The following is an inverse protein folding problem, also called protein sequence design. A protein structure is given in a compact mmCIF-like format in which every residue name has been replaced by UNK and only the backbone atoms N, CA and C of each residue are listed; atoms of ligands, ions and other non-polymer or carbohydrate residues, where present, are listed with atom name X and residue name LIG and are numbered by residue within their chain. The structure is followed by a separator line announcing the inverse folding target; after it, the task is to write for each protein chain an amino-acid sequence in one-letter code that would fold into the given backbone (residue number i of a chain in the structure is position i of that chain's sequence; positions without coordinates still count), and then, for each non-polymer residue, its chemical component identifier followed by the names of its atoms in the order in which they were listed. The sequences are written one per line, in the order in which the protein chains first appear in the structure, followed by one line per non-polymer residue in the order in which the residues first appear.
data_IF_166672756992
#
_entry.id   IF_166672756992
#
_cell.length_a   1.000
_cell.length_b   1.000
_cell.length_c   1.000
_cell.angle_alpha   90.00
_cell.angle_beta   90.00
_cell.angle_gamma   90.00
#
_symmetry.space_group_name_H-M   'P 1'
#
loop_
_entity.id
_entity.type
_entity.pdbx_description
1 polymer ?
#
# COMPACT_ATOMS: atom_id res chain seq x y z
N UNK A 1 -14.53 0.63 -10.47
CA UNK A 1 -15.61 1.35 -10.01
C UNK A 1 -15.87 1.12 -8.61
N UNK A 2 -15.83 0.34 -7.98
CA UNK A 2 -15.45 0.15 -6.50
C UNK A 2 -13.71 0.56 -5.34
N UNK A 3 -12.85 0.88 -6.71
CA UNK A 3 -11.27 1.12 -6.26
C UNK A 3 -12.08 3.05 -6.06
N UNK A 4 -12.39 3.55 -6.50
CA UNK A 4 -12.11 4.92 -6.30
C UNK A 4 -12.59 5.59 -5.21
N UNK A 5 -13.95 5.18 -4.60
CA UNK A 5 -14.77 5.25 -3.42
C UNK A 5 -14.29 5.19 -2.13
N UNK A 6 -13.32 4.05 -2.20
CA UNK A 6 -12.53 3.40 -1.35
C UNK A 6 -11.39 4.35 -0.94
N UNK A 7 -10.64 4.80 -2.18
CA UNK A 7 -8.97 5.56 -2.41
C UNK A 7 -9.78 7.29 -1.41
N UNK A 8 -11.53 7.44 -1.98
CA UNK A 8 -11.68 8.82 -1.31
C UNK A 8 -12.07 8.84 0.01
N UNK A 9 -12.24 7.42 0.53
CA UNK A 9 -12.72 6.70 2.33
C UNK A 9 -11.25 7.13 2.94
N UNK A 10 -10.45 6.57 1.99
CA UNK A 10 -8.61 6.49 2.77
C UNK A 10 -8.14 7.68 3.21
N UNK A 11 -8.02 8.66 2.45
CA UNK A 11 -7.86 10.20 1.88
C UNK A 11 -8.82 11.21 2.94
N UNK A 12 -10.31 10.99 3.35
CA UNK A 12 -11.17 12.18 3.55
C UNK A 12 -10.69 12.49 4.98
N UNK A 13 -10.42 11.46 5.83
CA UNK A 13 -9.89 12.35 7.00
C UNK A 13 -9.24 13.58 7.00
N UNK A 14 -8.23 13.29 5.93
CA UNK A 14 -7.25 14.25 5.89
C UNK A 14 -7.35 15.79 4.80
N UNK A 15 -8.58 15.36 4.01
CA UNK A 15 -9.00 16.51 3.81
C UNK A 15 -9.46 17.50 4.04
N UNK A 16 -10.29 16.33 5.18
CA UNK A 16 -11.37 17.18 6.29
C UNK A 16 -10.94 18.28 7.21
N UNK A 17 -9.27 17.30 7.76
CA UNK A 17 -8.64 18.02 8.55
C UNK A 17 -8.18 19.51 8.06
N UNK A 18 -7.69 19.12 6.87
CA UNK A 18 -6.87 20.23 6.14
C UNK A 18 -8.32 21.63 5.76
N UNK A 19 -9.46 21.52 5.50
CA UNK A 19 -10.08 22.28 5.00
C UNK A 19 -11.45 22.68 5.54
N UNK A 20 -12.02 21.69 6.30
CA UNK A 20 -13.38 21.85 7.03
C UNK A 20 -12.77 22.81 8.06
N UNK A 21 -13.50 23.91 8.51
CA UNK A 21 -13.60 25.10 8.98
C UNK A 21 -15.12 24.89 9.92
N UNK A 22 -14.45 25.40 11.24
CA UNK A 22 -16.41 25.60 12.22
C UNK A 22 -17.04 26.44 11.45
N UNK A 23 -16.87 27.66 11.08
CA UNK A 23 -17.43 28.87 9.83
C UNK A 23 -17.87 28.09 8.84
N UNK A 24 -17.46 26.61 8.63
CA UNK A 24 -17.98 26.39 7.16
C UNK A 24 -19.53 25.30 7.50
N UNK A 25 -19.58 25.01 8.69
CA UNK A 25 -20.61 24.04 9.31
C UNK A 25 -21.50 25.48 9.81
N UNK A 26 -23.15 24.66 9.23
CA UNK A 26 -23.98 25.06 9.59
C UNK A 26 -24.43 25.25 11.24
N UNK A 27 -24.76 26.24 11.82
CA UNK A 27 -25.03 26.00 13.44
C UNK A 27 -25.46 25.38 13.54
N UNK A 28 -27.20 25.09 12.83
CA UNK A 28 -28.06 24.15 13.81
C UNK A 28 -27.93 22.34 13.70
N UNK A 29 -26.80 22.24 12.58
CA UNK A 29 -26.53 21.00 11.97
C UNK A 29 -25.05 20.74 13.22
N UNK A 30 -24.42 21.64 13.88
CA UNK A 30 -23.42 21.26 14.74
C UNK A 30 -24.22 21.25 15.78
N UNK A 31 -24.99 21.73 16.17
CA UNK A 31 -25.56 21.61 17.74
C UNK A 31 -26.73 20.40 17.89
N UNK A 32 -26.99 19.96 16.67
CA UNK A 32 -28.02 18.63 16.15
C UNK A 32 -26.78 17.38 16.78
N UNK A 33 -25.85 17.66 16.02
CA UNK A 33 -24.60 16.76 16.13
C UNK A 33 -23.77 16.68 18.25
N UNK A 34 -23.60 17.84 18.12
CA UNK A 34 -23.43 17.85 19.32
C UNK A 34 -24.31 17.37 20.65
N UNK A 35 -25.95 17.79 20.69
CA UNK A 35 -26.87 16.94 21.22
C UNK A 35 -26.74 15.13 21.04
N UNK A 36 -26.57 14.87 20.15
CA UNK A 36 -26.43 13.41 20.01
C UNK A 36 -25.16 12.98 20.49
N UNK A 37 -24.29 13.70 20.47
CA UNK A 37 -23.11 12.95 21.16
C UNK A 37 -22.69 13.49 22.51
N UNK A 38 -24.19 14.54 22.85
CA UNK A 38 -23.75 14.61 24.62
C UNK A 38 -22.19 16.05 25.19
N UNK A 39 -22.24 16.39 23.94
CA UNK A 39 -21.33 17.03 23.58
C UNK A 39 -21.33 18.50 23.46
N UNK A 40 -20.85 19.91 24.32
CA UNK A 40 -20.94 21.34 24.17
C UNK A 40 -20.00 22.13 23.62
N UNK A 41 -18.86 21.79 23.20
CA UNK A 41 -18.15 22.46 22.52
C UNK A 41 -17.99 22.93 20.88
N UNK A 42 -18.84 23.52 20.35
CA UNK A 42 -18.73 24.05 18.62
C UNK A 42 -17.77 23.00 17.89
N UNK A 43 -16.48 23.41 18.90
CA UNK A 43 -15.31 23.15 17.67
C UNK A 43 -15.37 21.62 17.71
N UNK A 44 -15.49 20.73 18.93
CA UNK A 44 -16.22 19.39 18.54
C UNK A 44 -16.86 18.97 17.65
N UNK A 45 -17.58 19.84 17.13
CA UNK A 45 -18.25 19.10 15.87
C UNK A 45 -17.32 18.69 14.38
N UNK A 46 -16.22 19.86 14.38
CA UNK A 46 -15.64 19.32 13.17
C UNK A 46 -14.72 18.17 13.76
N UNK A 47 -14.32 18.20 14.75
CA UNK A 47 -13.78 16.94 15.41
C UNK A 47 -14.42 15.58 15.17
N UNK A 48 -15.75 15.87 15.44
CA UNK A 48 -15.93 14.42 15.68
C UNK A 48 -16.81 14.30 13.77
N UNK A 49 -16.70 15.30 13.25
CA UNK A 49 -17.14 14.70 11.96
C UNK A 49 -15.72 13.82 11.02
N UNK A 50 -14.20 14.83 11.77
CA UNK A 50 -12.87 14.24 11.32
C UNK A 50 -13.09 12.22 11.60
N UNK A 51 -13.10 12.80 12.98
CA UNK A 51 -13.08 11.22 13.23
C UNK A 51 -13.97 10.42 13.49
N UNK A 52 -15.32 10.75 12.57
CA UNK A 52 -16.09 9.34 12.15
C UNK A 52 -15.40 8.80 10.70
N UNK A 53 -15.17 9.86 9.75
CA UNK A 53 -14.19 9.49 8.68
C UNK A 53 -12.90 8.66 9.00
N UNK A 54 -12.22 9.09 9.78
CA UNK A 54 -11.41 8.36 10.61
C UNK A 54 -11.89 6.44 10.91
N UNK A 55 -12.67 6.73 11.16
CA UNK A 55 -13.71 4.89 11.78
C UNK A 55 -13.83 4.71 10.54
N UNK A 56 -14.53 5.24 9.10
CA UNK A 56 -15.24 4.71 8.02
C UNK A 56 -13.11 4.25 7.65
N UNK A 57 -12.29 4.87 7.54
CA UNK A 57 -11.09 4.76 6.84
C UNK A 57 -10.39 3.41 7.34
N UNK A 58 -10.65 3.51 8.64
CA UNK A 58 -10.08 2.03 9.54
C UNK A 58 -11.01 0.97 8.98
N UNK A 59 -12.04 1.44 9.44
CA UNK A 59 -13.15 -0.26 8.60
C UNK A 59 -12.70 -0.63 7.59
N UNK A 60 -12.67 0.51 6.21
CA UNK A 60 -12.62 0.03 4.81
C UNK A 60 -11.15 -0.37 4.58
N UNK A 61 -10.17 -0.13 5.41
CA UNK A 61 -8.49 -0.56 5.58
C UNK A 61 -8.40 -2.22 6.26
N UNK A 62 -9.43 -2.21 6.92
CA UNK A 62 -9.36 -3.94 7.74
C UNK A 62 -10.03 -4.79 7.27
N UNK A 63 -11.72 -4.11 6.25
CA UNK A 63 -12.36 -5.02 5.28
C UNK A 63 -11.45 -5.30 4.15
N UNK A 64 -10.45 -4.88 3.52
CA UNK A 64 -10.02 -5.17 2.47
C UNK A 64 -8.17 -5.44 2.37
N UNK A 65 -7.73 -5.81 4.25
CA UNK A 65 -6.75 -6.74 4.53
C UNK A 65 -6.92 -8.04 3.73
N UNK A 66 -5.66 -8.09 3.07
CA UNK A 66 -5.39 -9.39 2.33
C UNK A 66 -5.16 -11.05 3.08
N UNK A 67 -5.07 -10.72 4.02
CA UNK A 67 -4.24 -11.54 5.76
C UNK A 67 -4.65 -11.51 6.94
N UNK A 68 -5.30 -11.91 7.60
CA UNK A 68 -5.94 -11.87 8.82
C UNK A 68 -4.98 -12.60 9.63
N UNK A 69 -5.08 -12.48 10.86
CA UNK A 69 -4.03 -13.35 11.89
C UNK A 69 -5.53 -12.91 13.43
N UNK A 70 -5.33 -14.02 14.27
CA UNK A 70 -6.71 -13.90 15.07
C UNK A 70 -6.60 -12.55 15.90
N UNK A 71 -5.74 -11.55 15.99
CA UNK A 71 -5.73 -10.08 16.28
C UNK A 71 -6.38 -9.51 15.06
N UNK A 72 -6.44 -9.21 13.97
CA UNK A 72 -6.90 -8.97 12.54
C UNK A 72 -8.66 -9.04 12.91
N UNK A 73 -9.25 -10.14 13.93
CA UNK A 73 -10.54 -10.54 13.70
C UNK A 73 -11.18 -9.90 14.81
N UNK A 74 -10.10 -9.59 16.26
CA UNK A 74 -10.37 -8.98 16.94
C UNK A 74 -10.92 -7.49 16.50
N UNK A 75 -9.54 -6.68 15.56
CA UNK A 75 -9.60 -5.73 15.61
C UNK A 75 -10.48 -5.00 14.30
N UNK A 76 -10.99 -6.20 13.22
CA UNK A 76 -12.00 -5.53 13.06
C UNK A 76 -13.28 -5.57 13.63
N UNK A 77 -13.54 -6.54 14.04
CA UNK A 77 -14.84 -6.32 15.03
C UNK A 77 -14.86 -5.00 15.94
N UNK A 78 -14.12 -4.10 16.20
CA UNK A 78 -13.57 -3.11 17.17
C UNK A 78 -14.16 -2.04 16.53
N UNK A 79 -14.09 -2.10 14.95
CA UNK A 79 -13.63 -1.03 13.72
C UNK A 79 -15.24 -1.49 13.64
N UNK A 80 -15.79 -2.07 13.09
CA UNK A 80 -17.17 -2.17 13.03
C UNK A 80 -17.95 -1.89 14.06
N UNK A 81 -17.93 -2.03 14.89
CA UNK A 81 -18.34 -1.43 16.57
C UNK A 81 -18.77 -0.23 16.47
N UNK A 82 -16.94 0.50 16.26
CA UNK A 82 -17.54 1.75 16.40
C UNK A 82 -17.81 2.76 15.77
N UNK A 83 -17.50 2.07 13.66
CA UNK A 83 -18.70 3.05 13.06
C UNK A 83 -19.97 2.50 13.34
N UNK A 84 -20.45 1.81 13.33
CA UNK A 84 -22.17 1.56 13.74
C UNK A 84 -22.29 2.41 14.83
N UNK A 85 -20.83 3.00 15.62
CA UNK A 85 -21.73 3.88 16.46
C UNK A 85 -21.87 5.01 16.50
N UNK A 86 -20.60 5.51 15.88
CA UNK A 86 -20.15 6.94 15.37
C UNK A 86 -20.99 7.69 13.88
N UNK A 87 -21.60 6.43 12.88
CA UNK A 87 -22.18 6.82 12.16
C UNK A 87 -23.41 7.33 12.32
N UNK A 88 -23.92 6.63 12.78
CA UNK A 88 -25.76 7.61 13.14
C UNK A 88 -25.61 8.96 14.15
N UNK A 89 -24.42 8.64 14.80
CA UNK A 89 -23.97 10.01 15.57
C UNK A 89 -24.36 11.51 14.85
N UNK A 90 -23.49 11.32 14.09
CA UNK A 90 -22.95 12.67 13.27
C UNK A 90 -24.18 12.68 12.18
N UNK A 91 -24.61 11.48 11.42
CA UNK A 91 -25.02 11.23 10.16
C UNK A 91 -26.00 10.42 10.47
N UNK A 92 -27.48 11.36 10.88
CA UNK A 92 -28.69 10.16 11.61
C UNK A 92 -29.25 9.35 9.92
N UNK A 93 -28.95 9.61 9.28
CA UNK A 93 -30.12 9.28 7.92
C UNK A 93 -29.25 7.42 7.43
N UNK A 94 -28.18 7.49 8.31
CA UNK A 94 -27.61 5.94 8.22
C UNK A 94 -27.93 4.79 9.25
N UNK A 95 -28.85 5.70 9.91
CA UNK A 95 -29.12 4.73 11.16
C UNK A 95 -29.96 3.39 10.93
N UNK A 96 -30.65 3.28 9.70
CA UNK A 96 -31.50 2.26 9.34
C UNK A 96 -31.41 1.65 8.15
N UNK A 97 -29.96 2.58 7.72
CA UNK A 97 -29.40 1.63 6.54
C UNK A 97 -29.51 -0.01 6.61
N UNK A 98 -30.10 -0.36 5.75
CA UNK A 98 -28.88 -2.04 5.34
C UNK A 98 -27.90 -2.45 4.99
N UNK A 99 -26.84 -1.25 4.93
CA UNK A 99 -25.49 -1.18 4.25
C UNK A 99 -25.14 -1.14 5.29
N UNK A 100 -25.65 -0.58 6.81
CA UNK A 100 -24.64 0.00 7.89
C UNK A 100 -25.24 -1.67 9.10
N UNK A 101 -26.27 -2.13 9.07
CA UNK A 101 -26.78 -3.20 9.23
C UNK A 101 -25.59 -4.80 8.88
N UNK A 102 -25.11 -4.62 7.46
CA UNK A 102 -24.92 -5.57 7.51
C UNK A 102 -23.00 -5.68 7.97
N UNK A 103 -22.74 -4.29 8.41
CA UNK A 103 -21.45 -4.73 8.99
C UNK A 103 -21.25 -5.69 10.56
N UNK A 104 -22.20 -5.81 11.14
CA UNK A 104 -22.75 -7.10 11.93
C UNK A 104 -22.24 -8.31 11.70
N UNK A 105 -22.89 -8.71 10.53
CA UNK A 105 -22.20 -9.80 9.91
C UNK A 105 -21.01 -10.14 8.92
N UNK A 106 -19.97 -8.96 8.74
CA UNK A 106 -19.01 -8.93 8.40
C UNK A 106 -17.69 -9.75 8.94
N UNK A 107 -18.04 -9.91 10.20
CA UNK A 107 -16.97 -10.74 10.77
C UNK A 107 -17.08 -11.96 10.36
N UNK A 108 -18.28 -12.47 10.65
CA UNK A 108 -18.89 -14.10 10.37
C UNK A 108 -18.32 -14.21 9.32
N UNK A 109 -18.54 -13.20 7.86
CA UNK A 109 -18.00 -13.29 7.00
C UNK A 109 -16.53 -13.86 6.82
N UNK A 110 -15.86 -13.14 7.27
CA UNK A 110 -14.47 -12.92 7.38
C UNK A 110 -13.70 -14.10 8.31
N UNK A 111 -14.32 -14.18 9.16
CA UNK A 111 -14.41 -15.75 10.22
C UNK A 111 -14.39 -16.85 9.22
N UNK A 112 -15.45 -17.15 8.32
CA UNK A 112 -16.34 -17.78 7.52
C UNK A 112 -14.96 -18.23 6.35
N UNK A 113 -14.93 -17.14 5.65
CA UNK A 113 -13.93 -16.89 4.51
C UNK A 113 -12.67 -16.31 4.43
N UNK A 114 -11.96 -16.50 5.76
CA UNK A 114 -10.42 -16.64 5.72
C UNK A 114 -10.24 -14.75 5.57
N UNK A 115 -11.40 -13.67 5.01
CA UNK A 115 -10.64 -12.63 4.45
C UNK A 115 -11.84 -11.88 4.08
N UNK A 116 -12.57 -10.85 4.06
CA UNK A 116 -13.78 -9.95 3.67
C UNK A 116 -13.03 -9.84 2.08
N UNK A 117 -12.20 -9.85 1.21
CA UNK A 117 -11.33 -10.25 0.03
C UNK A 117 -12.41 -11.18 -0.81
N UNK A 118 -12.22 -12.28 -0.02
CA UNK A 118 -13.13 -13.53 -0.57
C UNK A 118 -14.49 -13.52 -0.98
N UNK A 119 -15.06 -12.90 0.20
CA UNK A 119 -16.40 -12.65 -0.50
C UNK A 119 -16.78 -11.14 -1.31
N UNK A 120 -15.77 -10.33 -1.55
CA UNK A 120 -15.82 -8.99 -2.49
C UNK A 120 -16.62 -9.67 -3.87
N UNK A 121 -17.58 -8.46 -4.13
CA UNK A 121 -18.54 -9.11 -5.39
C UNK A 121 -17.62 -8.75 -6.71
N UNK A 122 -16.42 -7.93 -6.55
CA UNK A 122 -15.75 -7.20 -7.44
C UNK A 122 -14.95 -8.54 -8.16
N UNK A 123 -13.95 -10.06 -6.80
CA UNK A 123 -14.03 -10.81 -7.96
C UNK A 123 -14.73 -11.81 -8.81
N UNK A 124 -16.60 -11.70 -8.00
CA UNK A 124 -17.40 -12.37 -8.79
C UNK A 124 -17.30 -11.41 -10.21
N UNK A 125 -18.05 -9.97 -10.21
CA UNK A 125 -17.94 -9.81 -11.43
C UNK A 125 -16.69 -9.66 -12.67
N UNK A 126 -15.65 -10.07 -12.02
CA UNK A 126 -14.62 -10.02 -13.52
C UNK A 126 -14.66 -11.13 -13.82
N UNK A 127 -14.46 -12.68 -12.67
CA UNK A 127 -15.48 -14.17 -13.18
C UNK A 127 -16.45 -14.14 -13.78
N UNK A 128 -17.64 -13.27 -13.77
CA UNK A 128 -18.32 -13.49 -14.58
C UNK A 128 -18.19 -12.18 -15.82
N UNK A 129 -17.42 -11.57 -15.74
CA UNK A 129 -16.82 -11.11 -17.30
C UNK A 129 -16.41 -12.05 -18.18
N UNK A 130 -15.36 -12.58 -17.54
CA UNK A 130 -14.48 -13.15 -18.23
C UNK A 130 -15.28 -14.87 -18.65
N UNK A 131 -16.05 -15.20 -17.95
CA UNK A 131 -17.20 -16.44 -18.16
C UNK A 131 -17.86 -15.37 -19.62
N UNK A 132 -18.25 -14.73 -19.64
CA UNK A 132 -19.39 -13.87 -20.33
C UNK A 132 -18.40 -13.53 -22.11
N UNK A 133 -17.55 -13.44 -21.47
CA UNK A 133 -16.69 -13.22 -22.54
C UNK A 133 -16.35 -14.64 -23.41
N UNK A 134 -16.14 -15.48 -23.20
CA UNK A 134 -15.52 -17.29 -22.97
C UNK A 134 -17.43 -17.83 -23.78
N UNK A 135 -18.18 -17.41 -23.51
CA UNK A 135 -19.65 -17.59 -23.94
C UNK A 135 -20.18 -16.79 -24.94
N UNK A 136 -19.94 -16.66 -26.13
CA UNK A 136 -20.03 -15.51 -26.80
C UNK A 136 -22.17 -15.72 -27.13
N UNK A 137 -22.41 -17.05 -27.32
CA UNK A 137 -23.86 -17.27 -26.99
C UNK A 137 -24.33 -18.16 -26.38
N UNK A 138 -24.94 -17.84 -24.94
CA UNK A 138 -25.48 -18.61 -24.36
C UNK A 138 -26.58 -20.00 -24.63
N UNK A 139 -26.44 -20.38 -25.72
CA UNK A 139 -27.25 -21.73 -26.15
C UNK A 139 -27.20 -23.16 -25.26
N UNK A 140 -27.95 -23.24 -24.23
CA UNK A 140 -28.46 -24.48 -23.25
C UNK A 140 -27.18 -24.76 -22.76
N UNK A 141 -26.06 -24.22 -22.13
CA UNK A 141 -25.09 -24.94 -21.06
C UNK A 141 -26.04 -23.82 -19.60
N UNK A 142 -26.17 -24.67 -18.54
CA UNK A 142 -26.44 -24.87 -17.60
C UNK A 142 -25.17 -23.69 -16.55
N UNK A 143 -25.29 -22.89 -16.35
CA UNK A 143 -23.94 -21.60 -16.06
C UNK A 143 -24.13 -21.94 -14.65
N UNK A 144 -25.26 -21.70 -14.18
CA UNK A 144 -25.07 -21.74 -12.43
C UNK A 144 -25.04 -23.17 -12.14
N UNK A 145 -25.26 -24.40 -12.00
CA UNK A 145 -24.53 -25.78 -12.15
C UNK A 145 -23.20 -25.93 -12.40
N UNK A 146 -22.51 -25.16 -13.09
CA UNK A 146 -21.32 -25.59 -13.17
C UNK A 146 -20.56 -24.41 -12.36
N UNK A 147 -20.88 -23.51 -11.90
CA UNK A 147 -20.76 -22.39 -11.00
C UNK A 147 -20.56 -23.01 -9.55
N UNK A 148 -21.84 -23.20 -9.49
CA UNK A 148 -22.02 -24.22 -8.28
C UNK A 148 -20.67 -25.31 -8.46
N UNK A 149 -20.89 -26.43 -8.82
CA UNK A 149 -19.63 -27.17 -9.21
C UNK A 149 -18.61 -26.73 -8.75
N UNK A 150 -17.97 -25.77 -9.15
CA UNK A 150 -16.82 -24.43 -8.97
C UNK A 150 -16.16 -24.30 -7.80
N UNK A 151 -17.83 -23.68 -7.15
CA UNK A 151 -17.63 -22.97 -5.86
C UNK A 151 -17.33 -24.53 -4.81
N UNK A 152 -17.82 -25.57 -4.97
CA UNK A 152 -17.84 -26.81 -4.03
C UNK A 152 -16.77 -27.47 -4.34
N UNK A 153 -15.70 -27.17 -5.33
CA UNK A 153 -14.73 -27.64 -5.37
C UNK A 153 -13.65 -26.79 -4.80
N UNK A 154 -13.18 -25.76 -4.96
CA UNK A 154 -12.78 -24.43 -4.20
C UNK A 154 -13.09 -24.40 -2.71
N UNK A 155 -14.54 -24.83 -2.44
CA UNK A 155 -14.56 -25.26 -1.32
C UNK A 155 -14.52 -26.25 -0.52
N UNK A 156 -14.24 -27.13 -0.78
CA UNK A 156 -13.59 -28.42 -0.41
C UNK A 156 -11.84 -28.40 -0.34
N UNK A 157 -11.43 -27.86 -1.41
CA UNK A 157 -9.63 -27.57 -1.06
C UNK A 157 -9.66 -26.58 -0.19
N UNK A 158 -10.09 -25.57 -0.27
CA UNK A 158 -10.05 -25.01 1.27
C UNK A 158 -10.17 -25.44 2.70
N UNK A 159 -11.40 -26.44 2.73
CA UNK A 159 -11.06 -27.36 3.90
C UNK A 159 -10.15 -27.52 4.28
N UNK A 160 -9.73 -28.64 2.97
CA UNK A 160 -8.41 -29.48 3.09
C UNK A 160 -7.54 -28.67 3.65
N UNK A 161 -7.02 -27.79 3.27
CA UNK A 161 -6.10 -26.49 3.63
C UNK A 161 -6.14 -26.01 4.94
N UNK A 162 -7.44 -25.89 5.32
CA UNK A 162 -7.18 -25.61 6.78
C UNK A 162 -7.27 -26.63 7.96
N UNK A 163 -6.82 -27.85 7.27
CA UNK A 163 -6.72 -28.80 8.25
C UNK A 163 -7.80 -29.20 8.61
N UNK A 164 -8.82 -29.34 7.81
CA UNK A 164 -10.08 -29.73 8.17
C UNK A 164 -11.16 -29.31 9.09
N UNK A 165 -10.90 -28.57 9.53
CA UNK A 165 -10.83 -27.49 10.12
C UNK A 165 -12.20 -26.32 9.77
N UNK A 166 -13.63 -26.31 9.95
CA UNK A 166 -14.87 -25.60 9.81
C UNK A 166 -15.24 -25.37 10.95
N UNK A 167 -15.67 -23.96 11.62
CA UNK A 167 -16.58 -23.52 12.00
C UNK A 167 -18.49 -23.81 12.07
N UNK A 168 -18.57 -24.17 11.01
CA UNK A 168 -19.73 -24.25 10.67
C UNK A 168 -20.05 -26.24 10.82
N UNK A 169 -19.21 -26.60 11.18
CA UNK A 169 -18.82 -28.22 11.54
C UNK A 169 -18.74 -28.50 12.59
N UNK A 170 -20.03 -29.45 13.39
CA UNK A 170 -19.78 -29.58 15.14
C UNK A 170 -18.47 -29.91 15.02
N UNK A 171 -17.92 -30.56 14.30
CA UNK A 171 -16.53 -31.52 14.57
C UNK A 171 -15.31 -31.34 13.57
N UNK A 172 -14.33 -31.02 13.79
CA UNK A 172 -13.02 -30.69 12.89
C UNK A 172 -12.56 -32.50 12.29
N UNK A 173 -12.46 -32.55 11.23
CA UNK A 173 -11.51 -33.36 10.34
C UNK A 173 -9.97 -33.84 10.89
N UNK A 174 -9.97 -34.13 11.26
CA UNK A 174 -8.24 -33.97 12.57
C UNK A 174 -7.32 -34.91 11.33
N UNK A 175 -8.07 -35.74 10.37
CA UNK A 175 -7.23 -36.46 9.66
C UNK A 175 -6.65 -35.75 8.52
N UNK A 176 -7.02 -34.25 8.22
CA UNK A 176 -6.46 -33.41 6.80
C UNK A 176 -5.18 -32.37 7.76
N UNK A 177 -4.74 -32.05 9.39
CA UNK A 177 -4.36 -31.49 10.27
C UNK A 177 -2.17 -31.77 9.81
N UNK A 178 -2.50 -32.95 9.31
CA UNK A 178 -1.22 -32.99 8.39
C UNK A 178 -0.40 -32.96 6.66
N UNK A 179 -2.10 -32.48 6.28
CA UNK A 179 -1.87 -31.87 4.99
C UNK A 179 -1.60 -30.94 4.36
N UNK A 180 -1.49 -29.76 5.31
CA UNK A 180 -1.08 -28.33 4.92
C UNK A 180 0.29 -28.31 4.83
N UNK A 181 1.30 -29.19 4.80
CA UNK A 181 2.32 -28.90 4.67
C UNK A 181 2.63 -29.62 3.39
N UNK A 182 2.23 -30.64 3.11
CA UNK A 182 2.36 -31.48 1.63
C UNK A 182 1.02 -30.58 0.62
N UNK A 183 0.20 -29.83 0.87
CA UNK A 183 -1.08 -29.26 -0.17
C UNK A 183 -0.12 -28.69 -0.96
N UNK A 184 0.87 -27.36 -0.39
CA UNK A 184 1.56 -26.07 -1.23
C UNK A 184 2.21 -27.07 -1.98
N UNK A 185 2.86 -28.06 -1.45
CA UNK A 185 3.81 -28.59 -3.02
C UNK A 185 3.22 -28.90 -4.37
N UNK A 186 1.66 -29.12 -3.91
CA UNK A 186 0.60 -29.87 -4.82
C UNK A 186 0.18 -28.44 -5.70
N UNK A 187 -0.34 -27.27 -5.57
CA UNK A 187 -0.71 -26.26 -5.99
C UNK A 187 0.60 -25.18 -6.62
N UNK A 188 1.62 -25.25 -6.02
CA UNK A 188 2.42 -23.99 -6.42
C UNK A 188 3.05 -23.72 -7.71
N UNK A 189 2.42 -24.90 -8.84
CA UNK A 189 2.15 -24.82 -10.58
C UNK A 189 1.14 -24.81 -10.73
N UNK A 190 -0.22 -24.21 -10.16
CA UNK A 190 -1.28 -24.26 -10.84
C UNK A 190 -2.05 -22.74 -10.91
N UNK A 191 -1.31 -22.04 -11.54
CA UNK A 191 -1.81 -21.02 -12.44
C UNK A 191 -2.40 -21.27 -13.41
N UNK A 192 -3.22 -20.40 -13.49
CA UNK A 192 -4.20 -20.46 -14.61
C UNK A 192 -3.04 -18.80 -15.40
N UNK A 193 -2.14 -19.28 -16.14
CA UNK A 193 -1.91 -18.45 -16.84
C UNK A 193 -2.49 -17.86 -18.27
N UNK A 194 -3.43 -16.77 -18.52
CA UNK A 194 -3.71 -16.05 -19.39
C UNK A 194 -2.23 -15.76 -19.95
N UNK A 195 -1.74 -16.19 -21.06
CA UNK A 195 -0.74 -15.50 -21.68
C UNK A 195 -1.05 -13.91 -22.29
N UNK A 196 -0.38 -13.12 -21.59
CA UNK A 196 -0.27 -11.91 -21.41
C UNK A 196 0.89 -11.39 -21.65
N UNK A 197 1.89 -12.10 -22.15
CA UNK A 197 2.83 -10.98 -22.47
C UNK A 197 2.53 -9.92 -23.09
N UNK A 198 2.36 -9.01 -22.17
CA UNK A 198 2.12 -7.32 -22.79
C UNK A 198 2.97 -7.07 -24.04
N UNK A 199 2.84 -6.43 -25.03
CA UNK A 199 3.85 -6.14 -26.00
C UNK A 199 3.93 -4.37 -25.35
N UNK A 200 4.52 -3.79 -24.27
CA UNK A 200 5.71 -3.22 -24.16
C UNK A 200 6.24 -3.17 -24.55
N UNK A 201 6.39 -2.44 -25.96
CA UNK A 201 7.60 -1.89 -26.68
C UNK A 201 8.54 -2.39 -26.20
N UNK A 202 9.75 -2.93 -26.73
CA UNK A 202 11.59 -2.82 -26.01
C UNK A 202 11.54 -1.51 -26.58
N UNK A 203 12.53 -1.41 -25.21
CA UNK A 203 13.07 0.06 -25.39
C UNK A 203 14.75 -0.06 -26.65
N UNK A 204 14.19 1.00 -27.58
CA UNK A 204 15.21 1.38 -28.72
C UNK A 204 16.90 1.13 -28.40
N UNK A 205 17.36 0.29 -29.19
CA UNK A 205 18.62 -0.16 -28.58
C UNK A 205 20.01 0.87 -28.47
N UNK A 206 19.83 1.81 -28.21
CA UNK A 206 20.83 2.97 -27.89
C UNK A 206 20.96 3.11 -26.18
N UNK A 207 20.13 2.79 -25.44
CA UNK A 207 20.25 3.12 -24.08
C UNK A 207 21.37 2.00 -23.90
N UNK A 208 22.34 3.01 -22.56
CA UNK A 208 23.56 2.28 -22.31
C UNK A 208 22.93 1.47 -21.44
N UNK A 209 23.10 0.20 -20.90
CA UNK A 209 23.16 -0.84 -20.05
C UNK A 209 23.52 -0.62 -18.61
N UNK A 210 22.26 -0.39 -17.77
CA UNK A 210 22.77 0.20 -16.10
C UNK A 210 22.95 -1.36 -15.47
N UNK A 211 23.82 -1.78 -15.35
CA UNK A 211 23.93 -3.01 -14.10
C UNK A 211 23.52 -2.64 -12.91
N UNK A 212 22.92 -3.88 -12.25
CA UNK A 212 22.34 -4.15 -10.53
C UNK A 212 23.34 -5.00 -10.04
N UNK A 213 23.41 -4.27 -9.15
CA UNK A 213 23.91 -4.48 -7.96
C UNK A 213 24.02 -5.92 -7.14
N UNK A 214 22.83 -6.73 -7.39
CA UNK A 214 21.75 -7.35 -6.83
C UNK A 214 20.85 -8.52 -7.94
N UNK A 215 21.05 -10.08 -7.36
CA UNK A 215 20.51 -10.65 -8.95
C UNK A 215 19.01 -10.84 -9.09
N UNK A 216 18.28 -10.36 -8.03
CA UNK A 216 16.93 -9.80 -7.89
C UNK A 216 16.02 -8.62 -8.43
N UNK A 217 17.35 -7.69 -8.93
CA UNK A 217 16.56 -6.64 -9.97
C UNK A 217 17.43 -6.67 -11.35
N UNK A 218 16.39 -6.62 -11.71
CA UNK A 218 16.77 -6.29 -13.56
C UNK A 218 16.15 -5.49 -14.02
N UNK A 219 16.39 -5.23 -15.46
CA UNK A 219 15.75 -4.47 -16.29
C UNK A 219 15.60 -2.94 -16.11
N UNK A 220 16.87 -2.46 -15.15
CA UNK A 220 16.53 -1.30 -14.66
C UNK A 220 16.82 -0.11 -16.00
N UNK A 221 15.84 0.96 -16.31
CA UNK A 221 15.56 1.95 -17.21
C UNK A 221 15.79 3.01 -15.91
N UNK A 222 16.34 3.96 -16.57
CA UNK A 222 15.95 5.60 -16.44
C UNK A 222 15.40 6.50 -17.28
N UNK A 223 14.36 7.60 -17.12
CA UNK A 223 13.42 8.26 -18.12
C UNK A 223 13.93 9.58 -17.78
N UNK A 224 13.41 10.13 -18.54
CA UNK A 224 13.57 11.85 -18.44
C UNK A 224 14.69 12.42 -17.98
N UNK A 225 15.43 12.91 -18.42
CA UNK A 225 16.88 13.44 -18.12
C UNK A 225 16.10 15.04 -17.33
N UNK A 226 17.13 15.18 -16.08
CA UNK A 226 16.70 16.43 -15.30
C UNK A 226 17.35 17.45 -16.30
N UNK A 227 16.71 18.94 -15.70
CA UNK A 227 17.36 20.07 -16.46
C UNK A 227 18.88 20.70 -15.26
N UNK A 228 19.71 21.25 -15.79
CA UNK A 228 20.99 22.18 -15.37
C UNK A 228 20.62 22.51 -13.74
N UNK A 229 19.03 22.93 -13.60
CA UNK A 229 18.35 23.95 -12.70
C UNK A 229 18.27 22.76 -11.94
N UNK A 230 17.43 22.18 -12.20
CA UNK A 230 16.18 21.11 -10.99
C UNK A 230 18.06 20.19 -10.99
N UNK A 231 19.15 19.59 -11.52
CA UNK A 231 20.30 19.10 -10.82
C UNK A 231 21.02 19.75 -9.93
N UNK A 232 21.02 21.46 -10.12
CA UNK A 232 21.76 22.19 -9.11
C UNK A 232 21.13 22.90 -7.74
N UNK A 233 19.50 22.80 -7.84
CA UNK A 233 18.88 22.35 -6.80
C UNK A 233 18.87 21.26 -5.91
N UNK A 234 19.02 19.86 -6.53
CA UNK A 234 19.43 18.83 -5.61
C UNK A 234 20.85 18.68 -5.08
N UNK A 235 21.71 19.32 -6.18
CA UNK A 235 22.79 18.92 -5.22
C UNK A 235 22.78 20.41 -4.13
N UNK A 236 22.55 21.52 -4.09
CA UNK A 236 22.58 22.58 -3.12
C UNK A 236 22.14 21.83 -1.62
N UNK A 237 21.17 20.64 -1.53
CA UNK A 237 20.90 20.09 -0.60
C UNK A 237 21.63 19.13 0.04
N UNK A 238 22.61 18.37 -0.81
CA UNK A 238 23.79 17.30 -0.77
C UNK A 238 24.92 18.05 -0.15
N UNK A 239 25.50 18.34 0.83
CA UNK A 239 27.00 19.02 1.63
C UNK A 239 27.94 17.87 1.38
N UNK A 240 27.70 16.32 1.60
CA UNK A 240 28.45 15.81 1.68
C UNK A 240 28.24 14.42 0.32
N UNK A 241 28.03 15.03 -0.63
CA UNK A 241 27.70 14.33 -1.88
C UNK A 241 29.06 13.29 -1.89
N UNK A 242 29.99 13.95 -2.28
CA UNK A 242 31.36 13.02 -2.83
C UNK A 242 31.84 11.63 -1.85
N UNK A 243 31.52 12.17 -0.12
CA UNK A 243 31.76 11.04 0.48
C UNK A 243 30.61 9.87 0.49
N UNK A 244 29.07 10.29 0.48
CA UNK A 244 28.10 9.71 0.66
C UNK A 244 28.29 8.89 -0.43
N UNK A 245 28.73 9.25 -1.83
CA UNK A 245 28.72 8.43 -2.97
C UNK A 245 29.88 7.29 -2.81
N UNK A 246 30.85 7.37 -2.44
CA UNK A 246 31.64 6.64 -2.16
C UNK A 246 31.48 5.65 -0.82
N UNK A 247 30.30 5.92 -0.36
CA UNK A 247 30.01 4.81 0.79
C UNK A 247 28.94 4.10 0.13
N UNK A 248 28.09 5.06 -1.05
CA UNK A 248 27.20 3.96 -1.84
C UNK A 248 27.88 3.30 -2.56
N UNK A 249 29.09 3.34 -3.38
CA UNK A 249 29.64 2.56 -3.99
C UNK A 249 30.33 1.24 -3.69
N UNK A 250 30.65 1.21 -1.91
CA UNK A 250 30.99 0.29 -1.26
C UNK A 250 30.11 -0.85 -0.15
N UNK A 251 28.90 -0.30 -0.42
CA UNK A 251 27.82 -0.75 -0.08
C UNK A 251 27.30 -1.90 -1.71
N UNK A 252 27.42 -1.66 -2.85
CA UNK A 252 27.90 -2.68 -3.97
C UNK A 252 28.72 -2.93 -4.57
N UNK A 253 29.78 -3.13 -3.72
CA UNK A 253 31.22 -4.16 -3.50
C UNK A 253 31.95 -3.51 -4.04
N UNK A 254 31.79 -1.89 -4.78
CA UNK A 254 33.05 -1.36 -5.17
C UNK A 254 33.41 -0.54 -4.65
N UNK A 255 35.01 -0.41 -4.69
CA UNK A 255 35.86 0.14 -4.18
C UNK A 255 36.51 1.29 -4.21
N UNK A 256 36.04 2.23 -5.30
CA UNK A 256 35.92 3.56 -5.46
C UNK A 256 34.90 3.74 -6.68
N UNK A 257 34.99 5.05 -6.87
CA UNK A 257 34.00 5.32 -7.81
C UNK A 257 35.26 6.24 -9.22
N UNK A 258 35.03 6.56 -9.81
CA UNK A 258 35.49 7.64 -11.06
C UNK A 258 35.35 8.68 -10.59
N UNK A 259 36.00 10.00 -10.21
CA UNK A 259 36.07 10.94 -9.54
C UNK A 259 35.83 12.01 -11.03
N UNK A 260 35.30 11.38 -11.82
CA UNK A 260 35.44 12.26 -13.11
C UNK A 260 34.36 11.68 -14.35
N UNK A 261 33.25 11.05 -14.18
CA UNK A 261 32.79 10.40 -14.76
C UNK A 261 31.31 11.21 -14.92
N UNK A 262 30.52 11.60 -15.99
CA UNK A 262 29.66 12.12 -16.27
C UNK A 262 28.00 11.12 -15.72
N UNK A 263 27.53 12.34 -14.66
CA UNK A 263 26.39 11.97 -14.01
C UNK A 263 25.08 12.67 -14.92
N UNK A 264 24.29 11.62 -15.15
CA UNK A 264 23.12 11.74 -15.89
C UNK A 264 22.06 11.47 -14.44
N UNK A 265 21.12 12.77 -14.59
CA UNK A 265 19.74 12.46 -13.55
C UNK A 265 19.31 12.60 -14.43
N UNK A 266 17.78 11.61 -13.67
CA UNK A 266 16.91 11.40 -14.05
C UNK A 266 15.31 11.59 -13.17
N UNK A 267 13.98 12.27 -13.69
CA UNK A 267 12.94 12.12 -12.69
C UNK A 267 12.34 10.43 -12.28
N UNK A 268 12.72 9.65 -13.26
CA UNK A 268 12.58 8.11 -13.26
C UNK A 268 13.11 7.10 -13.01
N UNK A 269 13.04 6.22 -12.43
CA UNK A 269 13.35 4.89 -12.64
C UNK A 269 12.36 3.76 -13.04
N UNK A 270 12.73 2.74 -13.77
CA UNK A 270 11.85 1.52 -13.61
C UNK A 270 12.40 0.41 -13.53
N UNK A 271 12.30 -0.31 -12.86
CA UNK A 271 13.35 -1.96 -13.23
C UNK A 271 11.90 -2.72 -12.78
N UNK A 272 12.33 -4.47 -12.49
CA UNK A 272 11.97 -5.45 -12.65
C UNK A 272 12.04 -6.21 -11.46
N UNK A 273 11.81 -6.27 -10.20
CA UNK A 273 12.24 -7.19 -8.88
C UNK A 273 11.63 -8.21 -9.10
N UNK A 274 12.35 -9.12 -8.04
CA UNK A 274 11.88 -10.72 -8.12
C UNK A 274 11.41 -10.54 -6.21
N UNK A 275 10.37 -11.24 -6.17
CA UNK A 275 10.13 -11.33 -4.87
C UNK A 275 10.29 -12.62 -4.23
N UNK A 276 10.35 -13.02 -2.61
CA UNK A 276 10.84 -13.74 -1.97
C UNK A 276 9.80 -15.07 -2.53
N UNK A 277 9.06 -15.02 -2.92
CA UNK A 277 7.69 -15.86 -3.57
C UNK A 277 8.16 -16.49 -5.12
N UNK A 278 9.14 -15.79 -5.72
CA UNK A 278 9.53 -16.24 -6.85
C UNK A 278 8.15 -15.29 -7.79
N UNK A 279 8.15 -14.11 -7.58
CA UNK A 279 6.76 -13.30 -8.11
C UNK A 279 7.50 -12.30 -8.81
N UNK A 280 7.70 -11.80 -10.06
CA UNK A 280 8.26 -10.63 -10.80
C UNK A 280 7.47 -9.33 -10.74
N UNK A 281 8.07 -8.47 -9.65
CA UNK A 281 7.25 -6.73 -9.98
C UNK A 281 8.04 -5.81 -10.09
N UNK A 282 6.78 -5.08 -11.44
CA UNK A 282 7.47 -4.09 -11.60
C UNK A 282 7.44 -2.33 -11.00
N UNK A 283 8.68 -2.44 -10.66
CA UNK A 283 8.48 -1.47 -9.86
C UNK A 283 9.04 -0.12 -10.42
N UNK A 284 8.01 1.06 -10.26
CA UNK A 284 8.29 2.27 -10.54
C UNK A 284 8.23 3.54 -9.86
N UNK A 285 9.47 4.30 -9.55
CA UNK A 285 10.16 5.02 -8.97
C UNK A 285 10.08 6.74 -9.87
N UNK A 286 9.29 7.41 -8.59
CA UNK A 286 9.60 9.00 -9.41
C UNK A 286 10.41 9.54 -7.67
N UNK A 287 10.87 11.02 -8.60
CA UNK A 287 10.99 12.00 -7.56
C UNK A 287 10.49 12.44 -6.55
N UNK A 288 9.96 12.54 -5.90
CA UNK A 288 9.21 12.65 -4.50
C UNK A 288 8.23 11.68 -4.49
N UNK A 289 8.01 10.55 -4.76
CA UNK A 289 8.01 9.10 -4.29
C UNK A 289 8.56 8.99 -2.59
N UNK A 290 7.86 8.85 -1.88
CA UNK A 290 8.26 7.91 -1.07
C UNK A 290 8.27 6.40 -0.43
N UNK A 291 9.58 5.84 -0.18
CA UNK A 291 9.88 4.47 -0.35
C UNK A 291 10.08 3.92 1.50
N UNK A 292 9.77 2.99 1.48
CA UNK A 292 10.15 2.23 2.58
C UNK A 292 11.86 1.52 2.50
N UNK A 293 12.66 1.52 3.43
CA UNK A 293 13.73 0.94 3.74
C UNK A 293 13.69 0.37 5.00
N UNK A 294 14.24 -1.02 4.66
CA UNK A 294 14.77 -1.59 6.05
C UNK A 294 16.18 -1.58 6.57
N UNK A 295 16.32 -1.46 7.83
CA UNK A 295 17.44 -1.30 8.58
C UNK A 295 17.45 -2.53 9.47
N UNK A 296 18.17 -2.98 9.87
CA UNK A 296 18.98 -4.52 10.49
C UNK A 296 18.46 -3.80 11.65
N UNK A 297 18.70 -2.69 12.10
CA UNK A 297 18.75 -2.53 14.09
C UNK A 297 17.54 -1.48 14.22
N UNK A 298 16.61 -0.65 12.87
CA UNK A 298 15.80 0.06 13.12
C UNK A 298 14.42 -0.24 12.57
N UNK A 299 13.94 -1.51 11.70
CA UNK A 299 13.04 -1.98 11.13
C UNK A 299 12.73 -1.38 10.56
N UNK A 300 11.91 -0.85 9.79
CA UNK A 300 10.84 -0.10 8.63
C UNK A 300 11.09 1.36 8.67
N UNK A 301 12.23 1.47 8.10
CA UNK A 301 12.42 3.42 8.00
C UNK A 301 11.69 4.09 6.49
N UNK A 302 11.13 5.20 6.72
CA UNK A 302 10.82 5.72 5.52
C UNK A 302 11.53 7.10 5.24
N UNK A 303 11.76 7.23 3.72
CA UNK A 303 12.61 7.76 2.60
C UNK A 303 11.44 9.08 1.47
N UNK A 304 11.84 10.21 1.40
CA UNK A 304 10.93 10.50 0.06
C UNK A 304 12.31 10.98 -0.65
N UNK A 305 12.00 9.96 -2.11
CA UNK A 305 12.83 10.43 -3.39
C UNK A 305 13.50 11.89 -3.62
N UNK A 306 14.34 12.37 -3.26
CA UNK A 306 14.69 13.87 -3.80
C UNK A 306 15.65 13.52 -5.03
N UNK A 307 15.97 12.73 -5.95
CA UNK A 307 16.79 12.47 -7.08
C UNK A 307 17.24 11.13 -7.42
N UNK A 308 17.04 10.83 -8.62
CA UNK A 308 17.52 9.41 -9.27
C UNK A 308 18.30 9.79 -10.38
N UNK A 309 20.23 9.34 -10.02
CA UNK A 309 20.82 9.77 -10.74
C UNK A 309 21.72 8.16 -11.66
N UNK A 310 22.28 8.29 -12.52
CA UNK A 310 23.66 6.93 -12.83
C UNK A 310 24.83 7.79 -12.51
N UNK A 311 25.79 6.96 -12.12
CA UNK A 311 26.76 7.08 -12.02
C UNK A 311 27.76 5.91 -12.86
N UNK A 312 28.99 6.19 -13.63
CA UNK A 312 30.07 4.83 -14.05
C UNK A 312 31.10 4.38 -12.65
N UNK A 313 30.62 3.09 -12.67
CA UNK A 313 31.73 2.89 -11.86
C UNK A 313 33.39 2.17 -12.61
N UNK A 314 34.16 1.82 -11.62
CA UNK A 314 35.50 1.50 -11.85
C UNK A 314 35.61 0.42 -13.12
N UNK A 315 34.71 -0.72 -12.92
CA UNK A 315 34.59 -1.63 -13.79
C UNK A 315 34.15 -0.98 -15.37
N UNK A 316 33.82 -0.10 -15.08
CA UNK A 316 33.05 0.51 -16.63
C UNK A 316 31.94 0.69 -16.81
N UNK A 317 31.38 -0.08 -15.98
CA UNK A 317 29.82 -0.50 -15.78
C UNK A 317 28.80 0.87 -15.08
N UNK A 318 27.57 1.42 -15.64
CA UNK A 318 26.77 1.90 -14.96
C UNK A 318 26.00 1.42 -13.86
N UNK A 319 25.55 2.36 -12.63
CA UNK A 319 24.54 2.02 -11.88
C UNK A 319 23.92 3.27 -11.40
N UNK A 320 22.76 2.75 -11.14
CA UNK A 320 21.69 3.74 -10.63
C UNK A 320 21.97 3.84 -8.76
N UNK A 321 21.47 5.04 -8.78
CA UNK A 321 21.63 5.43 -7.69
C UNK A 321 20.04 6.80 -7.24
N UNK A 322 20.20 6.63 -5.73
CA UNK A 322 19.18 7.67 -5.65
C UNK A 322 19.68 8.75 -4.31
N UNK A 323 19.17 9.63 -4.31
CA UNK A 323 19.29 10.63 -2.84
C UNK A 323 17.67 10.67 -2.50
N UNK A 324 17.72 10.80 -0.77
CA UNK A 324 16.64 10.44 -0.50
C UNK A 324 16.97 11.62 0.74
N UNK A 325 15.74 11.89 1.52
CA UNK A 325 15.78 12.69 2.94
C UNK A 325 14.72 11.45 3.41
N UNK A 326 15.58 11.87 5.45
CA UNK A 326 14.63 10.41 5.83
C UNK A 326 13.35 11.29 6.79
N UNK A 327 12.22 10.26 6.59
CA UNK A 327 11.25 10.75 7.76
C UNK A 327 11.98 10.04 9.17
N UNK A 328 12.00 11.02 10.16
CA UNK A 328 12.31 11.03 11.51
C UNK A 328 10.61 10.76 12.23
N UNK A 329 10.78 10.02 13.03
CA UNK A 329 9.39 9.84 13.85
C UNK A 329 9.54 10.63 15.08
N UNK A 330 8.38 11.73 15.04
CA UNK A 330 8.45 12.40 16.18
C UNK A 330 7.71 11.92 17.51
N UNK A 331 7.46 10.20 17.77
CA UNK A 331 7.08 10.13 18.27
C UNK A 331 5.60 10.40 19.06
N UNK A 332 5.15 11.14 18.37
CA UNK A 332 3.18 11.72 18.78
C UNK A 332 2.84 11.27 17.58
N UNK A 333 1.05 11.28 18.22
CA UNK A 333 0.06 10.82 17.54
C UNK A 333 -0.53 12.25 17.01
N UNK A 334 -1.06 12.27 16.03
CA UNK A 334 -2.32 13.41 15.39
C UNK A 334 -3.48 13.29 16.74
N UNK A 335 -3.95 14.08 17.19
CA UNK A 335 -4.80 14.57 18.40
C UNK A 335 -6.20 14.02 17.55
N UNK A 336 -6.97 14.12 16.04
CA UNK A 336 -7.73 13.67 15.41
C UNK A 336 -7.99 12.81 14.54
N UNK A 337 -6.74 12.94 13.57
CA UNK A 337 -6.64 11.45 12.84
C UNK A 337 -6.04 10.40 13.35
N UNK A 338 -5.72 10.15 14.50
CA UNK A 338 -4.73 8.96 15.10
C UNK A 338 -3.99 8.26 14.61
N UNK A 339 -2.71 9.54 13.65
CA UNK A 339 -1.92 8.92 12.82
C UNK A 339 -0.59 9.11 13.23
N UNK A 340 0.49 8.68 13.34
CA UNK A 340 1.89 8.97 13.71
C UNK A 340 2.15 10.01 13.02
N UNK A 341 2.92 11.25 13.24
CA UNK A 341 3.60 12.35 12.82
C UNK A 341 4.91 12.28 12.91
N UNK A 342 5.71 12.58 11.28
CA UNK A 342 6.64 12.60 11.23
C UNK A 342 7.32 13.85 10.29
N UNK A 343 8.27 14.43 10.85
CA UNK A 343 9.35 15.75 10.49
C UNK A 343 10.52 14.63 9.15
N UNK A 344 10.20 15.44 8.03
CA UNK A 344 11.72 15.28 7.23
C UNK A 344 13.23 15.81 7.50
N UNK A 345 13.72 15.14 7.45
CA UNK A 345 15.20 15.47 7.87
C UNK A 345 15.73 16.93 6.89
N UNK A 346 16.33 17.62 7.40
CA UNK A 346 16.77 19.05 7.02
C UNK A 346 18.24 18.73 6.72
N UNK A 347 18.83 19.86 5.93
CA UNK A 347 20.03 19.49 5.27
C UNK A 347 21.10 19.93 6.24
N UNK A 348 20.54 20.60 7.36
CA UNK A 348 21.85 20.03 8.85
C UNK A 348 21.76 18.64 9.49
N UNK A 349 20.79 18.57 9.07
CA UNK A 349 20.80 16.59 9.89
C UNK A 349 21.75 15.93 9.02
N UNK A 350 23.20 15.88 9.51
CA UNK A 350 24.27 14.71 8.83
C UNK A 350 24.18 13.56 9.45
N UNK A 351 23.90 13.39 10.25
CA UNK A 351 23.93 12.05 11.32
C UNK A 351 23.63 10.69 9.96
N UNK A 352 22.53 11.06 9.17
CA UNK A 352 22.00 10.06 8.02
C UNK A 352 22.48 10.31 6.75
N UNK A 353 22.87 9.22 6.38
CA UNK A 353 23.42 8.77 4.70
C UNK A 353 22.38 9.30 3.80
N UNK A 354 22.05 9.67 2.38
CA UNK A 354 21.46 10.23 1.56
C UNK A 354 21.28 9.68 0.53
N UNK A 355 22.19 8.93 -0.04
CA UNK A 355 22.68 8.28 -1.36
C UNK A 355 23.04 7.12 -1.14
N UNK A 356 21.98 6.18 -1.62
CA UNK A 356 22.33 4.83 -1.88
C UNK A 356 22.06 4.79 -3.02
N UNK A 357 22.46 3.14 -3.42
CA UNK A 357 22.17 2.36 -4.62
C UNK A 357 20.63 2.23 -4.38
N UNK A 358 20.25 2.15 -5.83
CA UNK A 358 18.39 1.83 -6.13
C UNK A 358 18.10 0.61 -5.52
N UNK A 359 19.08 -0.56 -5.40
CA UNK A 359 18.83 -2.02 -4.36
C UNK A 359 18.30 -1.72 -3.33
N UNK A 360 18.44 -0.60 -2.50
CA UNK A 360 18.14 -0.35 -1.01
C UNK A 360 16.73 -0.77 -0.98
N UNK A 361 15.73 0.27 -1.79
CA UNK A 361 14.44 -0.13 -1.71
C UNK A 361 13.64 -1.24 -1.49
N UNK A 362 13.61 -1.86 -0.67
CA UNK A 362 12.81 -3.06 -0.25
C UNK A 362 10.85 -3.19 -1.17
N UNK A 363 10.73 -1.97 -0.38
CA UNK A 363 9.20 -1.74 -0.73
C UNK A 363 8.79 -0.07 -1.80
N UNK A 364 7.92 -0.40 -2.90
CA UNK A 364 7.36 0.91 -3.55
C UNK A 364 6.35 0.77 -3.36
N UNK A 365 5.93 2.26 -2.68
CA UNK A 365 4.25 2.71 -2.59
C UNK A 365 3.62 1.85 -1.77
N UNK A 366 4.20 1.31 -0.69
CA UNK A 366 2.84 0.38 0.44
C UNK A 366 2.74 1.66 1.12
N UNK A 367 3.52 2.73 1.22
CA UNK A 367 2.91 3.83 2.33
C UNK A 367 2.51 5.48 1.92
N UNK A 368 1.99 5.88 2.36
CA UNK A 368 1.26 7.08 2.22
C UNK A 368 1.53 7.64 3.07
N UNK A 369 2.32 9.37 2.89
CA UNK A 369 2.52 10.33 3.38
C UNK A 369 1.72 11.47 3.00
N UNK A 370 0.67 12.14 4.13
CA UNK A 370 0.25 13.77 3.75
C UNK A 370 1.04 14.61 4.37
N UNK A 371 1.46 15.61 4.29
CA UNK A 371 2.14 17.14 4.50
C UNK A 371 0.72 18.03 5.25
N UNK A 372 1.12 18.31 6.39
CA UNK A 372 -0.02 19.33 7.61
C UNK A 372 0.61 20.64 7.61
N UNK A 373 0.05 21.19 6.52
CA UNK A 373 0.49 22.93 6.41
C UNK A 373 0.53 23.42 8.01
N UNK A 374 -0.91 23.16 8.60
CA UNK A 374 -1.16 23.91 9.79
C UNK A 374 0.25 23.60 11.04
N UNK A 375 0.53 22.51 11.38
CA UNK A 375 1.41 21.75 12.11
C UNK A 375 2.95 22.22 11.96
N UNK A 376 2.97 21.93 10.05
CA UNK A 376 4.32 22.13 9.66
C UNK A 376 5.49 20.38 9.79
N UNK A 377 4.42 19.69 9.73
CA UNK A 377 4.66 18.33 10.06
C UNK A 377 4.23 17.73 8.82
N UNK A 378 4.62 16.09 9.04
CA UNK A 378 3.92 14.81 7.85
C UNK A 378 3.16 13.90 9.02
N UNK A 379 2.20 13.38 7.93
CA UNK A 379 1.03 12.61 8.58
C UNK A 379 1.23 11.12 8.39
N UNK A 380 1.57 10.18 8.65
CA UNK A 380 1.42 8.70 7.74
C UNK A 380 0.26 8.51 7.82
N UNK A 381 -0.32 7.89 6.73
CA UNK A 381 -1.36 7.56 6.44
C UNK A 381 -1.80 6.06 7.07
N UNK A 382 -2.09 5.74 8.55
CA UNK A 382 -1.97 4.57 8.43
C UNK A 382 -3.55 4.03 7.92
N UNK A 383 -4.41 4.87 7.04
CA UNK A 383 -5.81 3.73 6.29
C UNK A 383 -5.21 3.72 4.92
N UNK A 384 -4.40 4.03 4.21
CA UNK A 384 -4.23 3.50 3.30
C UNK A 384 -3.84 2.01 2.62
N UNK A 385 -4.22 1.62 1.61
CA UNK A 385 -3.97 -0.28 1.62
C UNK A 385 -4.23 0.43 -0.01
N UNK A 386 -3.44 -0.52 -0.85
CA UNK A 386 -3.56 -1.17 -2.39
C UNK A 386 -4.43 -2.28 -2.31
N UNK A 387 -5.35 -1.64 -2.88
CA UNK A 387 -6.73 -2.49 -3.14
C UNK A 387 -6.15 -3.76 -4.20
N UNK A 388 -6.05 -4.90 -4.14
CA UNK A 388 -5.93 -5.59 -4.86
C UNK A 388 -6.58 -5.72 -6.71
#
# INVERSE_FOLDING_TARGET
MMSDYLRLAMIMPFILNSFLETSSLKENESRSILRRIQESRINMAKNVIIACWVYVAKTMRMVFESKFTLDSYDELQKCLEEEMKILPKVFPEFANLPNLHINIHLLVHARTYGTLINTQVGIKEMVHRIFKAMVPRTNCKNVELDLLKRYTTLFAIRHLVDGGADQRLSQPCRGFATMSSNFRNLLTNWYITEDKVSNEQEPEENEEAISSPVDFITNIILKRSLSRQDRENIMKNLPNFKSELLLSFMDIGQKSALIYSQMGWYELATYTMEESDGVFSKVHLHIGDVVTIHEEDSGECYAIIKGIFKYKGNDDKYYAFITIDWFDNINRIHNVLKCPLFRIQTSQDIRWRRIFPISIIDHVQKVHFVYDTKIDLWIKNNYYFTAI
#
